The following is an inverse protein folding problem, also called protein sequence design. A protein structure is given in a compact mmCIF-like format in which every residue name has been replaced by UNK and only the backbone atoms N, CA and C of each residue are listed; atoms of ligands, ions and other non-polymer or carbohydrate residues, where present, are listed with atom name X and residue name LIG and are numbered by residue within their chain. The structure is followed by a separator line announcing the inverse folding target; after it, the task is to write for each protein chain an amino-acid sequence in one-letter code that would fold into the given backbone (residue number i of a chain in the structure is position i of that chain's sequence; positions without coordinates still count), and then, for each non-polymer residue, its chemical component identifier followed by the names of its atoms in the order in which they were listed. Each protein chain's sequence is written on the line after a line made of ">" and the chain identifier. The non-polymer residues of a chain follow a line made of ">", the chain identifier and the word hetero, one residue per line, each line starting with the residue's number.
data_IF_320898412204
#
_entry.id   IF_320898412204
#
_cell.length_a   1.000
_cell.length_b   1.000
_cell.length_c   1.000
_cell.angle_alpha   90.00
_cell.angle_beta   90.00
_cell.angle_gamma   90.00
#
_symmetry.space_group_name_H-M   'P 1'
#
loop_
_entity.id
_entity.type
_entity.pdbx_description
1 polymer ?
#
# COMPACT_ATOMS: atom_id res chain seq x y z
N UNK A 1 27.57 6.90 18.09
CA UNK A 1 27.23 6.93 16.83
C UNK A 1 27.80 6.00 15.81
N UNK A 2 27.14 5.25 15.91
CA UNK A 2 27.45 4.23 14.72
C UNK A 2 26.60 4.03 13.34
N UNK A 3 26.54 5.23 12.37
CA UNK A 3 26.49 5.33 11.21
C UNK A 3 26.55 4.34 10.22
N UNK A 4 26.57 2.92 10.26
CA UNK A 4 27.00 1.83 9.09
C UNK A 4 26.21 2.39 7.77
N UNK A 5 27.51 2.69 6.80
CA UNK A 5 27.43 3.08 5.66
C UNK A 5 26.78 1.72 5.08
N UNK A 6 25.53 1.18 5.10
CA UNK A 6 25.14 0.30 4.55
C UNK A 6 24.55 0.92 3.01
N UNK A 7 25.40 0.57 1.82
CA UNK A 7 25.30 0.68 0.89
C UNK A 7 24.93 -0.38 -0.35
N UNK A 8 23.96 -1.11 -1.06
CA UNK A 8 23.83 -1.96 -1.82
C UNK A 8 24.07 -1.73 -3.10
N UNK A 9 24.45 -2.06 -4.26
CA UNK A 9 24.22 -1.86 -5.79
C UNK A 9 22.64 -2.67 -6.08
N UNK A 10 21.92 -3.54 -5.16
CA UNK A 10 20.35 -3.44 -4.85
C UNK A 10 19.77 -2.56 -4.40
N UNK A 11 20.20 -1.36 -3.58
CA UNK A 11 19.50 -0.51 -2.93
C UNK A 11 18.49 0.28 -4.17
N UNK A 12 17.05 0.35 -3.52
CA UNK A 12 15.54 1.30 -4.41
C UNK A 12 14.97 1.92 -3.51
N UNK A 13 14.54 2.50 -4.45
CA UNK A 13 13.39 3.80 -3.65
C UNK A 13 11.74 3.29 -4.41
N UNK A 14 11.93 2.39 -4.65
CA UNK A 14 10.46 1.49 -5.34
C UNK A 14 9.93 0.52 -4.23
N UNK A 15 9.01 0.91 -4.00
CA UNK A 15 8.52 0.12 -2.96
C UNK A 15 8.12 -1.21 -2.93
N UNK A 16 7.47 -1.88 -4.24
CA UNK A 16 7.37 -2.52 -4.36
C UNK A 16 8.50 -3.07 -4.82
N UNK A 17 9.85 -3.12 -4.88
CA UNK A 17 10.90 -4.01 -5.19
C UNK A 17 11.85 -3.77 -3.49
N UNK A 18 11.68 -3.30 -2.35
CA UNK A 18 12.18 -2.93 -1.72
C UNK A 18 12.47 -3.73 -0.76
N UNK A 19 14.19 -4.95 -0.64
CA UNK A 19 14.59 -5.64 0.20
C UNK A 19 15.32 -5.39 1.39
N UNK A 20 15.67 -4.11 1.21
CA UNK A 20 17.08 -4.29 2.50
C UNK A 20 16.58 -3.37 3.21
N UNK A 21 16.57 -3.15 4.70
CA UNK A 21 16.52 -2.22 5.95
C UNK A 21 16.84 -0.74 5.55
N UNK A 22 17.21 -0.18 4.87
CA UNK A 22 18.22 0.96 4.27
C UNK A 22 16.93 1.47 3.18
N UNK A 23 16.14 0.10 2.43
CA UNK A 23 14.85 1.12 1.52
C UNK A 23 13.71 0.85 2.40
N UNK A 24 13.89 -0.05 3.53
CA UNK A 24 12.67 0.27 4.52
C UNK A 24 12.10 1.85 5.04
N UNK A 25 13.33 2.18 5.59
CA UNK A 25 13.49 3.74 5.68
C UNK A 25 13.35 4.62 5.11
N UNK A 26 13.80 4.36 3.91
CA UNK A 26 13.56 5.55 2.77
C UNK A 26 11.89 5.29 2.24
N UNK A 27 11.19 4.13 1.97
CA UNK A 27 9.98 4.41 1.75
C UNK A 27 8.92 4.75 2.67
N UNK A 28 9.13 4.31 3.75
CA UNK A 28 8.54 5.01 5.17
C UNK A 28 8.66 6.64 5.10
N UNK A 29 10.07 6.65 4.71
CA UNK A 29 9.85 8.80 4.54
C UNK A 29 9.38 9.37 3.75
N UNK A 30 9.35 8.34 2.66
CA UNK A 30 8.30 9.01 1.43
C UNK A 30 7.72 9.12 0.89
N UNK A 31 6.77 7.68 1.11
CA UNK A 31 5.33 7.24 0.96
C UNK A 31 4.67 6.92 1.90
N UNK A 32 3.11 6.96 2.09
CA UNK A 32 2.52 6.97 3.09
C UNK A 32 1.39 5.76 2.26
N UNK A 33 1.03 5.09 3.17
CA UNK A 33 0.05 3.31 2.64
C UNK A 33 -1.75 3.62 3.38
N UNK A 34 -2.33 2.92 2.81
CA UNK A 34 -3.53 2.76 2.68
C UNK A 34 -3.96 2.74 4.52
N UNK A 35 -2.76 2.27 5.35
CA UNK A 35 -3.35 1.60 6.31
C UNK A 35 -1.67 1.72 7.10
N UNK A 36 -1.36 1.62 8.08
CA UNK A 36 -0.17 1.43 9.03
C UNK A 36 -0.37 1.26 10.15
N UNK A 37 0.65 0.17 10.74
CA UNK A 37 1.02 -0.34 12.17
C UNK A 37 1.78 0.19 13.06
N UNK A 38 0.56 0.93 13.94
CA UNK A 38 1.64 1.80 15.12
C UNK A 38 2.67 0.78 16.55
N UNK A 39 2.68 1.55 16.88
CA UNK A 39 3.84 0.31 18.08
C UNK A 39 3.40 -0.47 18.63
N UNK A 40 2.34 -1.01 18.62
CA UNK A 40 1.66 -1.93 19.53
C UNK A 40 1.46 -2.67 18.44
N UNK A 41 1.32 -2.66 17.00
CA UNK A 41 0.82 -3.78 16.35
C UNK A 41 -0.25 -3.58 16.06
N UNK A 42 -1.16 -2.56 16.42
CA UNK A 42 -2.25 -2.20 15.60
C UNK A 42 -2.43 -1.59 13.92
N UNK A 43 -3.39 -1.91 13.82
CA UNK A 43 -3.75 -1.01 12.19
C UNK A 43 -4.74 0.15 12.38
N UNK A 44 -4.16 1.01 11.85
CA UNK A 44 -4.35 2.69 12.08
C UNK A 44 -4.37 2.86 10.59
N UNK A 45 -5.71 3.99 10.64
CA UNK A 45 -5.83 4.57 9.20
C UNK A 45 -4.92 5.53 8.67
N UNK A 46 -3.85 5.63 7.61
CA UNK A 46 -3.21 6.46 6.93
C UNK A 46 -3.88 6.76 6.40
N UNK A 47 -3.77 7.26 5.08
CA UNK A 47 -4.33 7.77 3.68
C UNK A 47 -5.58 6.86 3.44
N UNK A 48 -6.45 6.19 3.99
CA UNK A 48 -7.89 5.53 4.29
C UNK A 48 -8.40 6.75 5.06
N UNK A 49 -9.64 6.86 5.44
CA UNK A 49 -10.47 7.13 6.33
C UNK A 49 -11.57 6.23 6.84
N UNK A 50 -11.97 5.43 6.34
CA UNK A 50 -12.32 4.13 6.21
C UNK A 50 -12.23 2.59 5.58
N UNK A 51 -11.93 2.01 6.43
CA UNK A 51 -11.85 0.50 5.78
C UNK A 51 -12.94 -0.51 6.04
N UNK A 52 -14.20 -0.45 5.20
CA UNK A 52 -15.51 -1.11 5.58
C UNK A 52 -15.86 -2.66 4.74
N UNK A 53 -16.19 -3.33 4.94
CA UNK A 53 -16.54 -4.76 4.46
C UNK A 53 -17.85 -5.73 5.72
N UNK A 54 -18.42 -6.12 4.74
CA UNK A 54 -19.65 -7.00 5.57
C UNK A 54 -19.46 -8.80 5.36
N UNK A 55 -18.26 -9.03 4.11
CA UNK A 55 -17.79 -10.37 3.88
C UNK A 55 -16.39 -11.09 3.77
N UNK A 56 -15.70 -9.72 4.40
CA UNK A 56 -13.91 -9.83 4.57
C UNK A 56 -13.80 -10.10 2.89
N UNK A 57 -14.70 -10.41 1.98
CA UNK A 57 -14.48 -10.28 0.40
C UNK A 57 -13.98 -9.43 -0.37
N UNK A 58 -15.37 -8.35 0.18
CA UNK A 58 -15.20 -7.41 -0.91
C UNK A 58 -15.49 -5.50 0.14
N UNK A 59 -14.28 -4.94 -0.51
CA UNK A 59 -13.79 -4.17 0.75
C UNK A 59 -13.91 -2.60 0.18
N UNK A 60 -14.49 -1.79 0.84
CA UNK A 60 -14.70 -0.20 0.35
C UNK A 60 -13.67 0.46 1.25
N UNK A 61 -12.84 1.19 0.27
CA UNK A 61 -11.95 1.80 1.38
C UNK A 61 -12.22 3.16 0.85
N UNK A 62 -12.55 4.35 1.70
CA UNK A 62 -12.88 5.96 1.87
C UNK A 62 -11.30 6.37 1.71
N UNK A 63 -11.40 7.43 0.74
CA UNK A 63 -9.48 8.53 0.96
C UNK A 63 -9.76 9.27 1.91
N UNK A 64 -8.44 10.37 3.00
CA UNK A 64 -8.99 11.36 2.89
C UNK A 64 -8.72 11.96 2.22
N UNK A 65 -9.60 13.18 2.35
CA UNK A 65 -9.58 14.67 1.41
C UNK A 65 -8.29 15.31 1.64
N UNK A 66 -8.22 15.88 0.40
CA UNK A 66 -7.12 16.97 0.39
C UNK A 66 -5.79 16.62 0.40
N UNK A 67 -5.21 15.19 0.43
CA UNK A 67 -4.14 14.73 0.33
C UNK A 67 -3.02 14.68 -0.98
N UNK A 68 -2.42 15.49 -1.00
CA UNK A 68 -1.51 15.75 -2.13
C UNK A 68 0.02 15.09 -2.45
N UNK A 69 0.20 14.81 -3.78
CA UNK A 69 1.96 13.89 -3.91
C UNK A 69 2.79 14.79 -3.53
N UNK A 70 3.87 15.03 -3.87
CA UNK A 70 4.76 16.18 -3.57
C UNK A 70 5.22 17.10 -5.00
N UNK A 71 4.18 16.31 -6.12
CA UNK A 71 4.73 17.41 -7.09
C UNK A 71 3.44 18.50 -7.13
N UNK A 72 2.10 17.89 -6.30
CA UNK A 72 1.53 18.87 -5.75
C UNK A 72 -0.14 17.88 -6.79
N UNK A 73 -0.12 16.65 -7.38
CA UNK A 73 -0.90 16.39 -7.84
C UNK A 73 -1.87 16.05 -6.26
N UNK A 74 -3.46 16.06 -6.37
CA UNK A 74 -4.24 15.57 -5.95
C UNK A 74 -4.15 13.40 -5.82
N UNK A 75 -4.21 13.02 -4.60
CA UNK A 75 -4.56 11.48 -4.84
C UNK A 75 -6.03 11.87 -4.79
N UNK A 76 -5.90 10.18 -5.96
CA UNK A 76 -7.18 9.43 -5.94
C UNK A 76 -7.59 8.45 -5.58
N UNK A 77 -8.88 7.79 -5.93
CA UNK A 77 -9.12 6.41 -6.59
C UNK A 77 -7.81 5.78 -7.57
N UNK A 78 -8.02 5.89 -8.51
CA UNK A 78 -7.38 5.91 -9.82
C UNK A 78 -5.66 5.43 -8.85
N UNK A 79 -5.13 6.09 -8.68
CA UNK A 79 -3.61 6.58 -8.13
C UNK A 79 -3.55 5.23 -7.27
N UNK A 80 -4.34 4.85 -6.27
CA UNK A 80 -4.59 3.68 -5.64
C UNK A 80 -4.65 2.27 -6.30
N UNK A 81 -5.77 2.75 -7.61
CA UNK A 81 -6.05 1.29 -7.93
C UNK A 81 -5.00 0.84 -9.50
N UNK A 82 -3.90 1.96 -9.61
CA UNK A 82 -2.72 1.82 -10.01
C UNK A 82 -2.04 1.06 -9.32
N UNK A 83 -1.26 1.95 -8.22
CA UNK A 83 -0.38 1.05 -7.42
C UNK A 83 -0.97 -0.25 -6.70
N UNK A 84 -1.86 -0.93 -6.79
CA UNK A 84 -2.36 -2.38 -6.08
C UNK A 84 -2.46 -2.99 -7.32
N UNK A 85 -2.64 -2.55 -8.83
CA UNK A 85 -2.71 -3.55 -9.84
C UNK A 85 -0.69 -3.18 -10.28
N UNK A 86 -0.27 -2.97 -9.85
CA UNK A 86 1.52 -2.63 -10.41
C UNK A 86 1.97 -3.93 -9.43
N UNK A 87 1.68 -4.45 -8.30
CA UNK A 87 2.23 -5.64 -7.87
C UNK A 87 1.84 -6.38 -8.37
N UNK A 88 0.49 -6.79 -9.33
CA UNK A 88 0.31 -7.68 -10.10
C UNK A 88 1.47 -7.58 -11.24
N UNK A 89 1.42 -6.71 -11.88
CA UNK A 89 2.68 -6.78 -12.92
C UNK A 89 3.87 -7.61 -12.75
N UNK A 90 4.07 -8.60 -13.24
CA UNK A 90 5.02 -9.46 -13.15
C UNK A 90 6.36 -9.05 -14.14
N UNK A 91 6.35 -7.83 -14.85
CA UNK A 91 7.38 -7.12 -15.13
C UNK A 91 8.26 -6.11 -14.16
N UNK A 92 6.98 -5.66 -12.75
CA UNK A 92 7.61 -4.83 -11.82
C UNK A 92 8.46 -5.91 -10.86
N UNK A 93 8.14 -7.03 -10.23
CA UNK A 93 8.97 -8.19 -10.01
C UNK A 93 8.70 -7.48 -8.80
N UNK A 94 7.42 -7.27 -7.88
CA UNK A 94 6.94 -6.92 -6.90
C UNK A 94 7.43 -8.02 -5.70
N UNK A 95 7.69 -7.99 -4.64
CA UNK A 95 7.96 -8.62 -3.54
C UNK A 95 7.00 -9.34 -3.05
N UNK A 96 5.69 -8.40 -2.97
CA UNK A 96 4.81 -8.72 -2.10
C UNK A 96 3.68 -9.32 -3.61
N UNK A 97 3.81 -9.66 -4.50
CA UNK A 97 2.80 -10.25 -5.98
C UNK A 97 2.39 -11.24 -5.44
N UNK A 98 3.04 -12.22 -4.24
CA UNK A 98 1.85 -13.25 -4.28
C UNK A 98 0.99 -13.25 -2.98
N UNK A 99 1.03 -12.30 -2.32
CA UNK A 99 0.17 -11.85 -1.38
C UNK A 99 -0.51 -10.70 -2.07
N UNK A 100 -0.51 -9.90 -3.09
CA UNK A 100 -1.10 -8.99 -4.34
C UNK A 100 -2.13 -9.98 -4.68
N UNK A 101 -1.46 -11.10 -4.91
CA UNK A 101 -2.32 -12.16 -6.15
C UNK A 101 -4.03 -12.52 -5.21
N UNK A 102 -4.09 -12.31 -4.11
CA UNK A 102 -5.32 -12.75 -3.73
C UNK A 102 -6.94 -11.28 -3.82
N UNK A 103 -5.59 -10.45 -4.24
CA UNK A 103 -6.79 -9.41 -4.88
C UNK A 103 -7.06 -9.43 -6.06
N UNK A 104 -8.12 -9.58 -6.11
CA UNK A 104 -8.84 -10.09 -7.91
C UNK A 104 -9.60 -8.74 -8.63
N UNK A 105 -10.16 -8.20 -7.86
CA UNK A 105 -10.84 -6.90 -8.65
C UNK A 105 -10.38 -5.28 -7.69
N UNK A 106 -10.39 -4.65 -8.19
CA UNK A 106 -9.56 -3.29 -8.14
C UNK A 106 -10.62 -2.13 -8.99
N UNK A 107 -11.26 -1.07 -8.42
CA UNK A 107 -12.42 -0.46 -9.03
C UNK A 107 -12.49 1.26 -8.38
N UNK A 108 -11.96 2.00 -9.28
CA UNK A 108 -12.66 3.26 -8.79
C UNK A 108 -14.29 3.83 -8.41
N UNK A 109 -14.67 3.50 -7.24
CA UNK A 109 -16.15 4.25 -7.26
C UNK A 109 -16.41 5.16 -7.46
N UNK A 110 -15.54 6.27 -6.93
CA UNK A 110 -15.27 7.50 -7.33
C UNK A 110 -13.94 7.83 -6.88
N UNK A 111 -13.58 9.38 -6.92
CA UNK A 111 -12.67 10.20 -6.75
C UNK A 111 -11.40 9.36 -5.26
N UNK A 112 -12.34 9.53 -4.47
CA UNK A 112 -12.03 9.20 -3.03
C UNK A 112 -12.62 7.82 -2.44
N UNK A 113 -13.17 6.87 -3.20
CA UNK A 113 -13.57 5.67 -2.75
C UNK A 113 -13.34 4.52 -4.21
N UNK A 114 -12.65 3.37 -3.45
CA UNK A 114 -11.80 2.24 -3.96
C UNK A 114 -12.54 1.22 -3.13
N UNK A 115 -13.15 0.15 -4.33
CA UNK A 115 -13.30 -1.39 -4.10
C UNK A 115 -12.14 -2.08 -4.24
N UNK A 116 -12.05 -2.65 -3.87
CA UNK A 116 -10.80 -4.11 -3.46
C UNK A 116 -12.14 -5.44 -3.47
N UNK A 117 -12.33 -6.01 -4.51
CA UNK A 117 -12.19 -8.29 -4.15
C UNK A 117 -11.05 -8.52 -4.16
N UNK A 118 -11.22 -9.56 -3.28
CA UNK A 118 -10.62 -10.64 -3.06
C UNK A 118 -11.13 -11.60 -3.49
N UNK A 119 -10.16 -13.00 -3.90
CA UNK A 119 -10.68 -14.39 -4.27
C UNK A 119 -10.96 -15.16 -3.24
N UNK A 120 -10.49 -14.80 -2.07
CA UNK A 120 -11.13 -15.58 -0.69
C UNK A 120 -11.61 -14.15 0.20
N UNK A 121 -12.52 -15.04 1.36
CA UNK A 121 -12.61 -13.72 2.65
C UNK A 121 -11.21 -13.74 3.04
N UNK A 122 -10.09 -12.53 3.33
CA UNK A 122 -9.59 -12.36 4.74
C UNK A 122 -9.95 -11.15 5.29
N UNK A 123 -9.86 -10.86 6.70
CA UNK A 123 -10.48 -10.03 7.50
C UNK A 123 -8.92 -9.08 7.44
N UNK A 124 -8.05 -9.46 7.79
CA UNK A 124 -6.67 -9.20 7.53
C UNK A 124 -6.32 -8.53 6.26
N UNK A 125 -6.99 -7.58 5.61
CA UNK A 125 -6.48 -7.22 4.51
C UNK A 125 -5.75 -5.95 4.74
N UNK A 126 -6.67 -4.95 5.69
CA UNK A 126 -6.62 -3.67 6.47
C UNK A 126 -4.93 -3.63 6.70
N UNK A 127 -4.06 -4.74 7.25
CA UNK A 127 -3.12 -5.06 8.56
C UNK A 127 -2.37 -5.74 7.01
N UNK A 128 -2.42 -6.52 5.92
CA UNK A 128 -1.57 -6.11 4.45
C UNK A 128 -1.57 -5.40 3.85
N UNK A 129 -2.19 -4.48 4.12
CA UNK A 129 -1.71 -2.76 3.08
C UNK A 129 -1.21 -1.99 4.24
N UNK A 130 -0.69 -2.35 5.13
CA UNK A 130 0.22 -1.13 6.19
C UNK A 130 2.03 -1.70 5.59
N UNK A 131 2.01 -3.19 5.26
CA UNK A 131 3.63 -3.02 5.00
C UNK A 131 3.86 -2.55 3.81
N UNK A 132 5.22 -1.92 4.36
CA UNK A 132 5.86 -1.00 3.24
C UNK A 132 6.45 -1.06 1.92
N UNK A 133 5.57 -2.22 1.90
CA UNK A 133 6.03 -2.19 -0.61
C UNK A 133 4.33 -1.93 -0.72
N UNK A 134 3.32 -1.86 -0.09
CA UNK A 134 2.42 -1.05 -0.81
C UNK A 134 2.10 0.61 -0.43
#
# INVERSE_FOLDING_TARGET
>A
KAAGWSSSTADTLDPAKASLSTDYVRCCSLYNRLTFLDKDGVTQMELAESFDSKDAKTWTVKLRKGVTFHDGKDLTADDVVYSLKRHLDKAVGSKVAKIAAQMTGFKAVDKSTVEITLADPNADLPTILALHHF
#
